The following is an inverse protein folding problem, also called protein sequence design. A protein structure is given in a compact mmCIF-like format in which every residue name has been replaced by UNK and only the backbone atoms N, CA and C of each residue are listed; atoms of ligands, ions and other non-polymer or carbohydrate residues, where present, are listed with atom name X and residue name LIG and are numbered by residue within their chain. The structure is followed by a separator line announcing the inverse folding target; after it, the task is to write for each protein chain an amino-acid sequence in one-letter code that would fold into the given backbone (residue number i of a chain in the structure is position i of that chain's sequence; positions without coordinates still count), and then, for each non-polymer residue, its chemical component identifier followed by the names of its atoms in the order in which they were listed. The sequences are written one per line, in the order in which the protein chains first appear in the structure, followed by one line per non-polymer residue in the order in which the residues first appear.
data_IF_683895616197
#
_entry.id   IF_683895616197
#
_cell.length_a   1.000
_cell.length_b   1.000
_cell.length_c   1.000
_cell.angle_alpha   90.00
_cell.angle_beta   90.00
_cell.angle_gamma   90.00
#
_symmetry.space_group_name_H-M   'P 1'
#
loop_
_entity.id
_entity.type
_entity.pdbx_description
1 polymer ?
#
# COMPACT_ATOMS: atom_id res chain seq x y z
N UNK A 1 21.61 -3.93 19.03
CA UNK A 1 21.78 -2.36 18.26
C UNK A 1 21.68 -2.92 16.50
N UNK A 2 21.35 -2.04 16.06
CA UNK A 2 21.40 -2.19 14.56
C UNK A 2 21.66 -1.34 13.94
N UNK A 3 22.71 -1.89 13.03
CA UNK A 3 23.33 -0.34 12.43
C UNK A 3 23.66 -0.29 11.07
N UNK A 4 23.45 0.30 10.19
CA UNK A 4 23.37 0.47 8.40
C UNK A 4 24.77 0.63 8.09
N UNK A 5 25.21 -0.18 6.81
CA UNK A 5 26.77 -0.38 6.64
C UNK A 5 26.70 -0.64 4.68
N UNK A 6 27.49 0.29 3.86
CA UNK A 6 27.02 -0.11 2.75
C UNK A 6 27.80 -1.79 2.06
N UNK A 7 27.53 -2.42 2.13
CA UNK A 7 28.34 -3.44 1.80
C UNK A 7 29.07 -3.47 0.44
N UNK A 8 28.45 -2.71 -0.37
CA UNK A 8 28.93 -2.68 -1.80
C UNK A 8 29.85 -2.14 -2.12
N UNK A 9 30.63 -0.88 -1.07
CA UNK A 9 32.17 -0.34 -1.34
C UNK A 9 33.28 -1.11 -0.33
N UNK A 10 34.32 -1.61 -1.01
CA UNK A 10 35.50 -2.31 -0.14
C UNK A 10 35.76 -1.29 1.51
N UNK A 11 35.89 -0.05 0.91
CA UNK A 11 36.43 0.53 2.42
C UNK A 11 35.52 0.26 3.66
N UNK A 12 34.08 0.50 3.50
CA UNK A 12 32.93 0.01 4.17
C UNK A 12 32.62 -1.37 4.77
N UNK A 13 33.50 -2.94 3.86
CA UNK A 13 33.79 -3.69 4.34
C UNK A 13 34.63 -3.62 5.25
N UNK A 14 35.52 -3.24 4.95
CA UNK A 14 37.02 -2.92 5.43
C UNK A 14 36.72 -2.63 7.54
N UNK A 15 36.23 -1.44 7.21
CA UNK A 15 35.69 -1.21 8.53
C UNK A 15 34.71 -2.06 9.41
N UNK A 16 33.98 -2.43 8.46
CA UNK A 16 32.62 -3.48 9.27
C UNK A 16 33.73 -4.81 10.06
N UNK A 17 34.90 -5.32 9.17
CA UNK A 17 35.91 -5.89 9.82
C UNK A 17 36.36 -5.95 11.21
N UNK A 18 37.21 -4.71 11.14
CA UNK A 18 37.74 -4.13 12.16
C UNK A 18 36.67 -4.14 13.27
N UNK A 19 35.19 -3.23 13.41
CA UNK A 19 34.42 -3.29 13.91
C UNK A 19 34.36 -4.82 14.63
N UNK A 20 34.06 -6.08 13.78
CA UNK A 20 33.56 -7.18 14.40
C UNK A 20 34.91 -8.03 15.23
N UNK A 21 36.30 -7.31 15.18
CA UNK A 21 37.27 -7.90 15.89
C UNK A 21 37.38 -7.32 16.85
N UNK A 22 37.13 -5.92 17.03
CA UNK A 22 37.12 -4.87 18.11
C UNK A 22 36.10 -5.07 19.30
N UNK A 23 35.24 -5.52 18.40
CA UNK A 23 33.73 -6.24 19.28
C UNK A 23 33.90 -7.29 20.18
N UNK A 24 34.29 -8.21 19.37
CA UNK A 24 34.73 -9.75 19.66
C UNK A 24 35.44 -9.90 20.73
N UNK A 25 36.50 -8.82 20.44
CA UNK A 25 38.11 -8.80 21.73
C UNK A 25 37.40 -8.16 22.83
N UNK A 26 37.09 -6.88 22.20
CA UNK A 26 36.07 -6.36 24.12
C UNK A 26 35.25 -6.84 24.77
N UNK A 27 34.62 -7.78 23.94
CA UNK A 27 33.44 -8.31 24.61
C UNK A 27 34.42 -9.89 25.64
N UNK A 28 35.29 -10.74 24.82
CA UNK A 28 35.69 -11.82 25.62
C UNK A 28 36.78 -11.12 26.33
N UNK A 29 37.55 -10.84 25.73
CA UNK A 29 39.15 -10.27 26.58
C UNK A 29 38.84 -9.11 28.13
N UNK A 30 38.18 -8.30 27.39
CA UNK A 30 37.81 -7.31 28.68
C UNK A 30 36.77 -7.23 29.60
N UNK A 31 35.53 -8.38 29.09
CA UNK A 31 34.03 -8.22 29.96
C UNK A 31 33.59 -9.76 30.57
N UNK A 32 34.73 -10.83 29.74
CA UNK A 32 34.56 -12.56 29.63
C UNK A 32 33.10 -12.86 29.36
N UNK A 33 32.98 -12.07 28.37
CA UNK A 33 31.81 -11.95 27.60
C UNK A 33 30.94 -12.83 26.71
N UNK A 34 30.08 -13.57 26.55
CA UNK A 34 29.90 -14.50 24.97
C UNK A 34 29.40 -13.85 24.18
N UNK A 35 30.06 -14.16 22.99
CA UNK A 35 29.67 -13.53 21.12
C UNK A 35 28.10 -13.83 20.96
N UNK A 36 27.64 -15.23 21.88
CA UNK A 36 26.59 -15.33 21.11
C UNK A 36 25.14 -14.87 21.98
N UNK A 37 24.57 -13.91 21.07
CA UNK A 37 23.49 -13.34 21.27
C UNK A 37 22.24 -13.72 21.15
N UNK A 38 21.21 -13.47 20.84
CA UNK A 38 19.39 -14.10 21.07
C UNK A 38 19.66 -14.85 19.50
N UNK A 39 20.42 -14.04 18.46
CA UNK A 39 20.12 -14.96 17.50
C UNK A 39 21.32 -16.60 16.92
N UNK A 40 22.22 -16.98 18.58
CA UNK A 40 22.65 -17.70 18.69
C UNK A 40 24.54 -17.38 17.94
N UNK A 41 25.13 -18.40 17.39
CA UNK A 41 25.94 -18.02 17.07
C UNK A 41 26.41 -18.09 15.49
N UNK A 42 25.79 -18.79 14.98
CA UNK A 42 25.58 -18.86 13.50
C UNK A 42 27.27 -18.56 12.73
N UNK A 43 26.73 -18.60 11.01
CA UNK A 43 27.99 -18.25 10.78
C UNK A 43 28.86 -17.29 10.76
N UNK A 44 28.41 -16.10 11.07
CA UNK A 44 28.68 -14.63 11.17
C UNK A 44 29.74 -14.66 12.89
N UNK A 45 29.53 -15.49 13.73
CA UNK A 45 30.29 -15.25 14.73
C UNK A 45 31.11 -16.84 14.82
N UNK A 46 31.00 -17.55 13.71
CA UNK A 46 31.97 -18.64 13.63
C UNK A 46 33.27 -18.40 13.76
N UNK A 47 33.97 -17.46 12.91
CA UNK A 47 35.61 -17.53 13.45
C UNK A 47 36.01 -16.82 14.52
N UNK A 48 34.76 -16.11 15.70
CA UNK A 48 35.42 -16.16 16.94
C UNK A 48 35.00 -16.87 17.64
N UNK A 49 34.67 -18.42 17.36
CA UNK A 49 34.40 -19.17 18.60
C UNK A 49 35.62 -19.96 19.51
N UNK A 50 36.57 -19.58 18.54
CA UNK A 50 37.86 -20.11 19.24
C UNK A 50 38.05 -19.11 20.16
N UNK A 51 38.13 -18.01 19.93
CA UNK A 51 38.58 -16.27 20.55
C UNK A 51 37.53 -16.74 22.43
N UNK A 52 36.69 -17.09 21.90
CA UNK A 52 35.73 -17.19 23.32
C UNK A 52 35.92 -18.34 24.14
N UNK A 53 36.21 -19.74 23.41
CA UNK A 53 36.20 -20.94 24.50
C UNK A 53 37.89 -21.05 24.43
N UNK A 54 38.58 -20.37 23.87
CA UNK A 54 39.79 -21.46 23.67
C UNK A 54 40.49 -22.82 22.56
N UNK A 55 41.13 -22.72 22.43
CA UNK A 55 41.33 -23.71 21.55
C UNK A 55 41.46 -25.66 21.66
N UNK A 56 41.16 -25.74 23.10
CA UNK A 56 41.10 -27.06 23.74
C UNK A 56 39.47 -26.95 23.70
N UNK A 57 38.89 -26.54 23.85
CA UNK A 57 37.15 -26.39 24.05
C UNK A 57 36.86 -26.28 22.23
N UNK A 58 37.10 -25.46 21.70
CA UNK A 58 36.96 -25.39 19.99
C UNK A 58 37.90 -26.85 19.49
N UNK A 59 38.90 -27.35 19.68
CA UNK A 59 38.95 -28.56 19.35
C UNK A 59 37.91 -29.66 19.47
N UNK A 60 37.43 -29.95 20.89
CA UNK A 60 36.30 -30.81 21.25
C UNK A 60 35.28 -30.76 21.03
N UNK A 61 34.95 -29.47 20.27
CA UNK A 61 33.56 -28.17 19.83
C UNK A 61 33.49 -29.45 18.21
N UNK A 62 34.93 -29.47 17.49
CA UNK A 62 35.05 -30.09 16.17
C UNK A 62 35.24 -31.59 16.26
N UNK A 63 35.77 -32.05 16.98
CA UNK A 63 36.06 -33.76 17.66
C UNK A 63 34.31 -34.18 17.15
N UNK A 64 33.68 -33.81 18.01
CA UNK A 64 31.94 -33.74 18.37
C UNK A 64 31.16 -34.12 16.95
N UNK A 65 31.61 -32.44 16.46
CA UNK A 65 31.21 -32.35 14.87
C UNK A 65 31.52 -33.31 13.88
N UNK A 66 32.54 -33.92 14.27
CA UNK A 66 33.18 -34.86 13.23
C UNK A 66 33.03 -36.21 13.54
N UNK A 67 32.16 -36.78 14.73
CA UNK A 67 31.58 -37.87 15.36
C UNK A 67 30.15 -38.19 14.57
N UNK A 68 29.46 -36.96 14.86
CA UNK A 68 27.94 -36.51 14.25
C UNK A 68 27.82 -36.79 12.80
N UNK A 69 28.84 -35.88 12.44
CA UNK A 69 28.60 -35.50 10.85
C UNK A 69 30.18 -35.61 9.98
N UNK A 70 30.67 -36.87 9.65
CA UNK A 70 31.78 -37.05 9.20
C UNK A 70 31.82 -36.00 8.03
N UNK A 71 30.18 -36.40 6.92
CA UNK A 71 30.77 -35.93 6.28
C UNK A 71 29.98 -34.27 5.93
N UNK A 72 30.08 -33.82 6.98
CA UNK A 72 30.07 -31.93 7.23
C UNK A 72 28.35 -31.63 6.63
N UNK A 73 27.40 -32.43 6.39
CA UNK A 73 26.37 -32.26 5.44
C UNK A 73 25.65 -31.44 6.93
N UNK A 74 25.84 -31.41 7.98
CA UNK A 74 24.66 -30.67 9.04
C UNK A 74 25.21 -29.51 8.97
N UNK A 75 24.24 -28.22 8.90
CA UNK A 75 24.79 -26.80 8.96
C UNK A 75 26.23 -26.64 8.53
N UNK A 76 26.91 -26.28 7.68
CA UNK A 76 27.90 -26.42 7.38
C UNK A 76 28.30 -24.76 7.57
N UNK A 77 29.52 -24.63 8.40
CA UNK A 77 30.19 -23.23 8.25
C UNK A 77 29.90 -22.30 9.87
N UNK A 78 28.17 -23.18 10.51
CA UNK A 78 27.70 -22.87 11.60
C UNK A 78 28.73 -23.33 12.77
N UNK A 79 29.05 -22.27 13.86
CA UNK A 79 29.67 -22.57 14.94
C UNK A 79 31.12 -23.12 14.59
N UNK A 80 31.63 -24.06 13.88
CA UNK A 80 32.85 -24.52 13.50
C UNK A 80 33.03 -24.22 11.92
N UNK A 81 33.93 -23.17 11.37
CA UNK A 81 34.52 -22.62 10.95
C UNK A 81 35.70 -22.51 10.23
N UNK A 82 36.25 -23.09 9.19
CA UNK A 82 37.88 -22.95 8.74
C UNK A 82 38.43 -21.79 8.21
N UNK A 83 36.95 -20.74 8.10
CA UNK A 83 37.55 -19.47 7.26
C UNK A 83 37.45 -18.85 8.04
N UNK A 84 38.66 -17.65 8.22
CA UNK A 84 38.70 -16.79 9.34
C UNK A 84 37.68 -15.36 9.23
N UNK A 85 37.82 -15.20 7.75
CA UNK A 85 36.90 -14.09 7.00
C UNK A 85 35.40 -14.59 7.05
N UNK A 86 35.21 -15.87 7.33
CA UNK A 86 33.25 -16.05 6.49
C UNK A 86 32.10 -14.72 7.12
N UNK A 87 32.63 -14.08 8.09
CA UNK A 87 31.69 -12.76 8.44
C UNK A 87 31.94 -12.14 7.47
N UNK A 88 32.52 -11.91 6.55
CA UNK A 88 32.78 -11.19 5.68
C UNK A 88 32.31 -11.65 4.02
N UNK A 89 31.99 -13.16 3.81
CA UNK A 89 32.02 -13.82 3.06
C UNK A 89 30.13 -13.57 2.44
N UNK A 90 29.69 -13.57 1.55
CA UNK A 90 28.25 -13.15 1.31
C UNK A 90 27.39 -11.96 1.83
N UNK A 91 27.89 -11.36 2.02
CA UNK A 91 28.12 -9.80 2.37
C UNK A 91 26.84 -9.48 1.44
N UNK A 92 25.02 -8.85 1.62
CA UNK A 92 24.55 -8.45 0.65
C UNK A 92 24.72 -6.69 0.96
N UNK A 93 25.21 -6.90 -0.55
CA UNK A 93 25.41 -5.18 -0.83
C UNK A 93 24.14 -4.48 -1.08
N UNK A 94 23.98 -3.01 -0.66
CA UNK A 94 22.69 -3.19 -0.79
C UNK A 94 22.79 -2.01 -2.15
N UNK A 95 22.42 -2.31 -2.92
CA UNK A 95 21.82 -2.10 -4.26
C UNK A 95 20.72 -0.66 -4.03
N UNK A 96 20.84 0.32 -4.17
CA UNK A 96 21.12 1.76 -5.03
C UNK A 96 19.51 0.82 -5.51
N UNK A 97 18.59 1.32 -5.03
CA UNK A 97 17.51 0.75 -5.35
C UNK A 97 16.68 1.43 -6.59
N UNK A 98 16.96 1.93 -7.12
CA UNK A 98 16.64 3.10 -8.64
C UNK A 98 16.19 3.98 -7.65
N UNK A 99 16.43 5.02 -8.61
CA UNK A 99 15.56 6.33 -8.28
C UNK A 99 14.38 6.30 -8.56
N UNK A 100 13.73 5.46 -8.56
CA UNK A 100 12.28 5.39 -8.66
C UNK A 100 11.82 5.95 -7.46
N UNK A 101 11.60 5.34 -6.08
CA UNK A 101 11.53 5.50 -4.54
C UNK A 101 12.32 5.42 -3.68
N UNK A 102 13.71 6.57 -3.33
CA UNK A 102 14.71 6.64 -2.67
C UNK A 102 14.60 6.01 -0.95
N UNK A 103 12.95 6.32 -0.55
CA UNK A 103 12.53 5.97 0.64
C UNK A 103 13.21 4.21 0.91
N UNK A 104 12.97 3.43 -0.16
CA UNK A 104 12.72 1.79 -0.24
C UNK A 104 14.46 1.39 0.28
N UNK A 105 15.15 2.52 0.12
CA UNK A 105 16.67 2.15 0.39
C UNK A 105 16.84 2.07 1.83
N UNK A 106 16.01 2.72 2.56
CA UNK A 106 15.93 2.91 4.23
C UNK A 106 15.50 1.17 5.04
N UNK A 107 14.48 0.62 3.90
CA UNK A 107 14.29 -0.99 4.36
C UNK A 107 15.21 -1.83 5.13
N UNK A 108 15.03 -2.11 6.25
CA UNK A 108 16.20 -3.15 7.26
C UNK A 108 15.90 -4.49 7.41
N UNK A 109 14.69 -4.96 6.30
CA UNK A 109 13.91 -6.04 6.23
C UNK A 109 12.97 -6.54 7.24
N UNK A 110 12.87 -5.69 8.56
CA UNK A 110 12.34 -6.26 9.75
C UNK A 110 11.00 -6.96 10.02
N UNK A 111 10.47 -6.85 8.61
CA UNK A 111 8.76 -7.58 8.63
C UNK A 111 7.85 -7.01 8.79
N UNK A 112 7.69 -6.06 9.84
CA UNK A 112 6.36 -5.20 10.90
C UNK A 112 5.64 -4.78 10.12
N UNK A 113 6.03 -4.59 8.45
CA UNK A 113 5.10 -4.50 8.07
C UNK A 113 4.17 -5.41 7.25
N UNK A 114 4.56 -6.52 7.09
CA UNK A 114 3.80 -8.28 6.59
C UNK A 114 2.19 -8.18 7.23
N UNK A 115 1.93 -8.16 8.57
CA UNK A 115 0.85 -8.69 8.62
C UNK A 115 0.40 -7.18 8.73
N UNK A 116 0.27 -6.43 8.28
CA UNK A 116 -0.62 -5.04 7.69
C UNK A 116 -0.89 -4.74 6.30
N UNK A 117 -0.66 -5.95 5.16
CA UNK A 117 -0.04 -6.42 4.15
C UNK A 117 -1.78 -7.14 3.59
N UNK A 118 -3.25 -6.82 3.23
CA UNK A 118 -3.91 -7.81 2.42
C UNK A 118 -3.71 -8.69 1.42
N UNK A 119 -2.77 -8.90 1.01
CA UNK A 119 -2.40 -9.68 0.28
C UNK A 119 -1.35 -10.32 0.93
N UNK A 120 -0.97 -10.28 2.28
CA UNK A 120 -0.03 -11.38 3.04
C UNK A 120 -0.37 -12.74 3.09
N UNK A 121 0.37 -13.86 2.80
CA UNK A 121 0.43 -15.09 2.51
C UNK A 121 -1.14 -15.29 1.19
N UNK A 122 -0.99 -14.47 0.45
CA UNK A 122 -1.66 -14.81 -0.59
C UNK A 122 -0.59 -14.61 -2.07
N UNK A 123 -0.04 -13.31 -2.02
CA UNK A 123 1.30 -13.45 -2.87
C UNK A 123 2.68 -12.59 -2.17
N UNK A 124 3.08 -11.55 -2.77
CA UNK A 124 4.23 -10.74 -1.48
C UNK A 124 3.75 -9.78 -0.86
N UNK A 125 4.43 -9.73 0.41
CA UNK A 125 4.43 -8.80 1.04
C UNK A 125 5.12 -7.62 0.88
N UNK A 126 5.31 -6.75 1.91
CA UNK A 126 5.79 -5.31 1.47
C UNK A 126 7.17 -5.50 1.27
N UNK A 127 7.60 -6.33 2.51
CA UNK A 127 8.91 -6.34 1.90
C UNK A 127 9.11 -7.19 1.31
N UNK A 128 8.63 -8.73 0.84
CA UNK A 128 9.17 -9.53 -0.20
C UNK A 128 9.09 -8.39 -1.50
N UNK A 129 8.35 -7.44 -1.64
CA UNK A 129 8.06 -6.52 -2.75
C UNK A 129 9.27 -5.33 -2.99
N UNK A 130 9.91 -5.45 -1.85
CA UNK A 130 11.12 -4.49 -1.84
C UNK A 130 12.49 -5.34 -2.39
N UNK A 131 12.60 -6.47 -1.80
CA UNK A 131 13.76 -7.40 -1.90
C UNK A 131 14.17 -7.49 -3.29
N UNK A 132 12.56 -8.33 -3.30
CA UNK A 132 12.55 -8.84 -5.33
C UNK A 132 12.73 -7.50 -6.17
N UNK A 133 12.27 -6.23 -6.04
CA UNK A 133 12.73 -5.47 -6.81
C UNK A 133 14.07 -4.53 -6.79
N UNK A 134 14.68 -4.74 -5.49
CA UNK A 134 16.35 -4.16 -5.55
C UNK A 134 17.01 -5.63 -5.86
N UNK A 135 16.58 -6.75 -6.09
CA UNK A 135 17.27 -7.77 -6.86
C UNK A 135 16.61 -7.84 -8.44
N UNK A 136 16.09 -6.96 -9.08
CA UNK A 136 15.64 -6.86 -10.51
C UNK A 136 16.17 -5.77 -10.95
N UNK A 137 16.54 -4.44 -9.92
CA UNK A 137 17.29 -3.13 -10.30
C UNK A 137 18.57 -3.63 -9.59
N UNK A 138 19.40 -4.94 -9.42
CA UNK A 138 20.72 -5.18 -9.40
C UNK A 138 20.57 -5.73 -10.60
N UNK A 139 19.70 -6.80 -10.98
CA UNK A 139 20.14 -7.99 -12.05
C UNK A 139 20.32 -6.40 -13.67
N UNK A 140 19.17 -5.53 -13.59
CA UNK A 140 19.38 -4.32 -14.78
C UNK A 140 20.81 -3.58 -14.26
N UNK A 141 20.93 -3.42 -13.64
CA UNK A 141 22.61 -2.45 -13.41
C UNK A 141 23.72 -3.36 -13.55
N UNK A 142 23.35 -4.62 -13.33
CA UNK A 142 24.58 -5.15 -13.93
C UNK A 142 24.55 -6.19 -15.61
N UNK A 143 23.54 -5.70 -16.03
CA UNK A 143 23.03 -5.91 -17.42
C UNK A 143 22.42 -7.67 -18.07
N UNK A 144 22.12 -8.01 -16.58
CA UNK A 144 21.53 -9.03 -16.55
C UNK A 144 20.20 -9.83 -16.77
N UNK A 145 19.41 -10.48 -17.60
CA UNK A 145 17.89 -10.62 -17.56
C UNK A 145 17.11 -11.08 -16.52
N UNK A 146 16.14 -10.31 -16.54
CA UNK A 146 15.42 -10.10 -14.75
C UNK A 146 14.52 -12.02 -14.66
N UNK A 147 14.72 -12.23 -15.91
CA UNK A 147 14.56 -13.96 -15.93
C UNK A 147 13.23 -14.02 -15.33
N UNK A 148 12.29 -15.18 -14.40
CA UNK A 148 11.57 -15.73 -14.25
C UNK A 148 10.82 -14.81 -13.06
N UNK A 149 12.17 -14.26 -12.61
CA UNK A 149 11.48 -13.01 -10.86
C UNK A 149 10.88 -12.26 -11.57
N UNK A 150 11.04 -11.36 -12.68
CA UNK A 150 10.87 -10.51 -13.44
C UNK A 150 9.33 -10.80 -13.50
N UNK A 151 9.03 -11.80 -14.74
CA UNK A 151 7.89 -12.01 -14.76
C UNK A 151 6.71 -12.12 -14.09
N UNK A 152 7.40 -12.93 -12.64
CA UNK A 152 6.29 -13.25 -11.69
C UNK A 152 6.04 -12.01 -10.55
N UNK A 153 7.23 -11.16 -10.70
CA UNK A 153 6.78 -9.82 -10.02
C UNK A 153 5.78 -8.68 -10.55
N UNK A 154 5.52 -9.23 -11.72
CA UNK A 154 4.26 -8.21 -12.52
C UNK A 154 3.06 -8.72 -12.01
N UNK A 155 2.83 -9.97 -12.00
CA UNK A 155 1.62 -10.28 -11.22
C UNK A 155 2.05 -10.06 -9.14
N UNK A 156 2.54 -11.13 -8.82
CA UNK A 156 2.70 -10.91 -7.26
C UNK A 156 3.20 -9.57 -6.86
N UNK A 157 3.93 -9.11 -7.31
CA UNK A 157 4.80 -7.86 -6.89
C UNK A 157 3.44 -6.68 -7.16
N UNK A 158 3.42 -6.70 -8.16
CA UNK A 158 3.13 -5.35 -8.87
C UNK A 158 1.31 -5.71 -8.80
N UNK A 159 0.30 -6.58 -9.46
CA UNK A 159 -1.04 -6.40 -9.75
C UNK A 159 -1.64 -6.52 -8.26
N UNK A 160 -1.43 -7.69 -7.38
CA UNK A 160 -1.89 -7.53 -6.08
C UNK A 160 -1.82 -6.94 -5.10
N UNK A 161 -0.54 -6.09 -5.31
CA UNK A 161 -0.51 -4.63 -4.19
C UNK A 161 -1.85 -3.71 -4.63
N UNK A 162 -2.36 -3.91 -3.37
CA UNK A 162 -3.87 -2.32 -3.21
C UNK A 162 -3.19 -0.94 -3.37
N UNK A 163 -1.93 -0.71 -3.31
CA UNK A 163 -1.72 0.57 -3.39
C UNK A 163 -2.04 1.46 -2.17
N UNK A 164 -2.24 0.82 -0.93
CA UNK A 164 -3.20 1.32 -0.01
C UNK A 164 -2.55 1.84 1.13
N UNK A 165 -0.89 1.77 1.30
CA UNK A 165 -0.24 1.98 2.18
C UNK A 165 -0.11 2.05 3.44
N UNK A 166 -0.96 1.19 4.08
CA UNK A 166 -0.84 -0.08 5.39
C UNK A 166 0.06 0.00 5.76
N UNK A 167 1.07 -0.60 5.29
CA UNK A 167 2.39 -1.13 5.16
C UNK A 167 3.15 0.04 6.08
N UNK A 168 3.02 1.34 5.33
CA UNK A 168 4.06 2.04 6.34
C UNK A 168 3.34 3.00 7.81
N UNK A 169 2.54 2.76 8.25
CA UNK A 169 1.29 2.30 9.88
C UNK A 169 2.70 1.70 10.42
N UNK A 170 2.83 0.50 10.15
CA UNK A 170 3.69 0.13 10.95
C UNK A 170 5.29 -0.55 10.68
N UNK A 171 5.72 0.91 9.95
CA UNK A 171 7.08 0.58 9.43
C UNK A 171 8.10 1.41 10.51
N UNK A 172 8.62 1.51 10.78
CA UNK A 172 9.79 2.35 11.62
C UNK A 172 10.68 3.16 11.03
N UNK A 173 11.03 2.85 9.65
CA UNK A 173 11.17 3.97 8.88
C UNK A 173 10.16 4.82 7.58
N UNK A 174 8.74 4.67 7.51
CA UNK A 174 7.95 5.42 7.26
C UNK A 174 8.14 4.92 5.49
N UNK A 175 8.28 3.49 5.20
CA UNK A 175 8.47 3.57 3.83
C UNK A 175 7.06 2.88 3.13
N UNK A 176 6.68 3.11 2.68
CA UNK A 176 4.99 3.45 1.85
C UNK A 176 5.36 2.53 0.49
N UNK A 177 5.12 1.39 0.90
CA UNK A 177 5.67 0.22 -0.33
C UNK A 177 4.54 0.38 -1.51
N UNK A 178 3.09 1.16 -1.19
CA UNK A 178 2.36 0.80 -2.24
C UNK A 178 2.81 2.60 -2.98
N UNK A 179 3.54 3.37 -3.03
CA UNK A 179 3.84 4.19 -3.80
C UNK A 179 5.38 3.68 -5.03
N UNK A 180 6.47 2.96 -4.61
CA UNK A 180 7.32 1.86 -5.00
C UNK A 180 6.12 1.37 -6.35
N UNK A 181 5.23 0.62 -5.99
CA UNK A 181 4.82 -0.22 -6.77
C UNK A 181 3.46 0.93 -7.69
N UNK A 182 3.16 1.86 -6.96
CA UNK A 182 2.78 2.73 -8.32
C UNK A 182 3.51 3.15 -9.59
N UNK A 183 4.73 3.14 -8.90
CA UNK A 183 5.96 4.49 -9.54
C UNK A 183 6.62 2.74 -10.76
N UNK A 184 6.94 1.49 -10.20
CA UNK A 184 7.18 0.94 -11.46
C UNK A 184 5.88 0.38 -12.05
N UNK A 185 4.85 0.33 -11.67
CA UNK A 185 3.47 0.49 -12.57
C UNK A 185 3.54 1.99 -13.40
N UNK A 186 3.75 2.73 -13.46
CA UNK A 186 4.30 3.90 -14.05
C UNK A 186 5.13 3.71 -15.04
N UNK A 187 6.25 3.08 -15.31
CA UNK A 187 7.26 2.57 -15.95
C UNK A 187 6.78 1.95 -16.79
N UNK A 188 6.20 0.63 -16.60
CA UNK A 188 5.80 -0.50 -16.89
C UNK A 188 4.54 -0.41 -17.95
N UNK A 189 3.82 0.85 -17.76
CA UNK A 189 2.66 1.00 -18.54
C UNK A 189 3.18 0.96 -20.03
N UNK A 190 2.30 0.34 -21.10
CA UNK A 190 2.48 0.85 -22.66
C UNK A 190 2.16 2.26 -23.45
N UNK A 191 2.89 2.47 -24.24
CA UNK A 191 2.56 3.79 -24.20
C UNK A 191 1.01 3.71 -24.99
N UNK A 192 0.32 3.20 -25.50
CA UNK A 192 -0.58 3.13 -25.93
C UNK A 192 -2.13 3.16 -24.39
N UNK A 193 -1.50 2.13 -23.53
CA UNK A 193 -2.18 1.97 -22.30
C UNK A 193 -2.44 3.93 -21.68
N UNK A 194 -0.99 4.56 -22.02
CA UNK A 194 -0.67 5.51 -21.39
C UNK A 194 -1.21 6.76 -22.09
N UNK A 195 -1.58 6.70 -23.30
CA UNK A 195 -2.31 7.78 -24.25
C UNK A 195 -4.02 7.52 -23.99
N UNK A 196 -4.17 6.16 -23.97
CA UNK A 196 -5.74 6.05 -23.28
C UNK A 196 -6.01 6.22 -21.86
N UNK A 197 -5.57 6.20 -20.95
CA UNK A 197 -5.19 6.99 -19.79
C UNK A 197 -5.37 8.62 -19.80
N UNK A 198 -4.60 8.92 -20.51
CA UNK A 198 -4.70 10.70 -20.47
C UNK A 198 -6.03 11.19 -21.45
N UNK A 199 -6.60 10.39 -22.15
CA UNK A 199 -8.12 10.31 -23.14
C UNK A 199 -8.88 10.45 -22.62
N UNK A 200 -8.84 9.84 -21.23
CA UNK A 200 -10.14 8.97 -20.14
C UNK A 200 -9.90 10.36 -19.34
N UNK A 201 -8.37 10.62 -18.74
CA UNK A 201 -8.73 11.49 -17.87
C UNK A 201 -8.93 13.39 -18.40
N UNK A 202 -8.71 13.67 -19.70
CA UNK A 202 -9.40 14.71 -20.57
C UNK A 202 -10.53 14.67 -20.93
N UNK A 203 -11.50 13.59 -21.14
CA UNK A 203 -12.73 13.87 -20.94
C UNK A 203 -13.53 12.65 -20.27
N UNK A 204 -13.11 12.78 -18.81
CA UNK A 204 -13.35 11.86 -17.71
C UNK A 204 -15.30 11.88 -17.88
N UNK A 205 -15.78 12.98 -18.13
CA UNK A 205 -17.40 12.90 -18.09
C UNK A 205 -17.97 12.16 -19.05
N UNK A 206 -17.10 12.70 -20.13
CA UNK A 206 -17.91 11.08 -21.55
C UNK A 206 -17.18 9.58 -21.29
N UNK A 207 -16.05 9.56 -20.36
CA UNK A 207 -15.85 8.33 -20.64
C UNK A 207 -16.77 7.56 -19.02
N UNK A 208 -16.88 8.07 -17.74
CA UNK A 208 -18.17 7.94 -17.40
C UNK A 208 -19.30 7.15 -17.61
N UNK A 209 -19.75 8.45 -18.86
CA UNK A 209 -21.15 8.23 -19.31
C UNK A 209 -20.87 6.86 -20.20
N UNK A 210 -20.09 6.94 -20.86
CA UNK A 210 -19.83 5.34 -22.01
C UNK A 210 -19.79 4.72 -20.79
N UNK A 211 -19.05 4.03 -19.56
CA UNK A 211 -19.14 3.12 -18.88
C UNK A 211 -20.55 2.95 -18.20
N UNK A 212 -21.25 4.09 -17.93
CA UNK A 212 -22.45 3.94 -17.50
C UNK A 212 -23.60 3.18 -18.37
N UNK A 213 -23.47 3.42 -19.63
CA UNK A 213 -23.97 3.19 -20.61
C UNK A 213 -23.76 1.84 -21.00
N UNK A 214 -22.42 1.32 -21.10
CA UNK A 214 -22.30 -0.09 -21.28
C UNK A 214 -22.64 -0.99 -19.65
N UNK A 215 -22.37 -0.49 -18.64
CA UNK A 215 -22.72 -1.47 -17.45
C UNK A 215 -24.56 -1.14 -17.53
N UNK A 216 -25.43 -0.38 -18.00
CA UNK A 216 -26.60 -0.54 -18.37
C UNK A 216 -27.00 -1.54 -19.73
N UNK A 217 -26.02 -1.45 -20.68
CA UNK A 217 -26.34 -2.52 -21.70
C UNK A 217 -25.87 -3.91 -21.24
N UNK A 218 -25.26 -3.86 -20.39
CA UNK A 218 -25.07 -5.18 -19.81
C UNK A 218 -25.92 -5.98 -18.96
N UNK A 219 -26.60 -4.73 -18.12
CA UNK A 219 -27.92 -5.59 -17.68
C UNK A 219 -29.02 -5.48 -18.31
N UNK A 220 -29.38 -5.59 -19.86
CA UNK A 220 -29.98 -5.32 -20.92
C UNK A 220 -29.50 -6.77 -21.12
N UNK A 221 -28.87 -7.34 -21.37
CA UNK A 221 -27.43 -8.29 -21.91
C UNK A 221 -27.86 -9.57 -21.09
N UNK A 222 -27.60 -9.45 -19.80
CA UNK A 222 -27.85 -10.17 -18.71
C UNK A 222 -29.66 -10.39 -18.76
N UNK A 223 -30.12 -9.96 -18.36
CA UNK A 223 -31.57 -10.32 -18.55
C UNK A 223 -32.02 -11.26 -19.89
N UNK A 224 -31.48 -11.10 -21.02
CA UNK A 224 -31.30 -12.03 -22.47
C UNK A 224 -30.98 -13.34 -22.28
N UNK A 225 -29.18 -13.04 -21.78
CA UNK A 225 -28.71 -14.40 -22.10
C UNK A 225 -28.49 -15.17 -20.70
N UNK A 226 -28.87 -14.35 -19.26
CA UNK A 226 -28.29 -14.93 -18.37
C UNK A 226 -26.92 -14.53 -17.80
N UNK A 227 -26.74 -14.13 -16.59
CA UNK A 227 -25.41 -13.35 -15.53
C UNK A 227 -24.26 -14.46 -15.98
N UNK A 228 -24.54 -16.24 -16.31
CA UNK A 228 -23.32 -17.35 -16.07
C UNK A 228 -22.97 -16.82 -17.64
N UNK A 229 -23.93 -16.80 -18.57
CA UNK A 229 -23.40 -16.82 -19.92
C UNK A 229 -22.78 -15.30 -20.45
N UNK A 230 -23.48 -14.31 -20.30
CA UNK A 230 -22.59 -13.02 -20.08
C UNK A 230 -21.17 -12.89 -19.36
N UNK A 231 -20.73 -13.19 -18.49
CA UNK A 231 -19.75 -13.27 -17.84
C UNK A 231 -18.96 -14.03 -18.50
N UNK A 232 -19.22 -15.03 -19.07
CA UNK A 232 -18.28 -16.01 -19.79
C UNK A 232 -17.70 -15.28 -21.24
N UNK A 233 -19.15 -14.68 -21.57
CA UNK A 233 -18.78 -13.92 -23.16
C UNK A 233 -17.78 -12.18 -22.83
N UNK A 234 -18.09 -12.43 -21.93
CA UNK A 234 -16.94 -11.09 -20.90
C UNK A 234 -15.68 -11.28 -20.51
N UNK A 235 -15.35 -12.47 -20.50
CA UNK A 235 -14.54 -12.75 -19.96
C UNK A 235 -14.10 -12.76 -18.78
N UNK A 236 -15.18 -12.91 -17.88
CA UNK A 236 -15.36 -12.61 -16.39
C UNK A 236 -15.38 -10.90 -16.20
N UNK A 237 -15.06 -9.96 -16.73
CA UNK A 237 -15.60 -8.26 -16.57
C UNK A 237 -17.01 -8.28 -16.01
N UNK A 238 -18.04 -8.96 -16.73
CA UNK A 238 -19.29 -8.97 -15.73
C UNK A 238 -19.52 -10.07 -14.72
N UNK A 239 -19.99 -9.74 -13.82
CA UNK A 239 -20.52 -10.49 -12.31
C UNK A 239 -22.29 -10.16 -11.77
N UNK A 240 -23.10 -11.72 -12.04
CA UNK A 240 -24.25 -11.81 -11.28
C UNK A 240 -24.26 -10.27 -10.20
N UNK A 241 -25.02 -9.72 -10.07
CA UNK A 241 -25.05 -8.72 -8.86
C UNK A 241 -24.71 -7.55 -9.07
N UNK A 242 -23.90 -7.25 -10.29
CA UNK A 242 -23.57 -5.67 -10.91
C UNK A 242 -24.39 -4.58 -10.42
N UNK A 243 -24.30 -3.56 -9.47
CA UNK A 243 -24.79 -3.00 -8.92
C UNK A 243 -25.29 -1.64 -10.18
N UNK A 244 -26.47 -0.88 -10.59
CA UNK A 244 -27.20 -0.40 -11.16
C UNK A 244 -26.36 1.25 -11.56
N UNK A 245 -26.01 1.73 -12.09
CA UNK A 245 -25.33 3.28 -12.53
C UNK A 245 -26.36 4.36 -11.74
N UNK A 246 -25.98 5.08 -10.86
CA UNK A 246 -27.16 5.81 -10.18
C UNK A 246 -26.47 7.30 -10.30
N UNK A 247 -27.38 8.56 -10.58
CA UNK A 247 -26.57 9.56 -11.07
C UNK A 247 -26.54 10.49 -9.26
N UNK A 248 -25.86 11.36 -9.44
CA UNK A 248 -25.14 12.12 -8.50
C UNK A 248 -26.67 12.76 -7.36
N UNK A 249 -26.78 12.11 -6.39
CA UNK A 249 -28.65 12.62 -5.87
C UNK A 249 -28.38 14.31 -5.50
N UNK A 250 -29.51 14.66 -5.85
CA UNK A 250 -30.00 16.14 -5.66
C UNK A 250 -30.06 16.58 -4.35
N UNK A 251 -29.39 17.65 -3.97
CA UNK A 251 -29.78 18.25 -2.26
C UNK A 251 -31.48 19.09 -2.89
N UNK A 252 -32.19 18.93 -1.63
CA UNK A 252 -33.38 19.57 -1.32
C UNK A 252 -32.84 21.26 -1.00
N UNK A 253 -33.46 22.27 -1.29
CA UNK A 253 -32.83 23.78 -0.91
C UNK A 253 -33.70 24.05 0.51
N UNK A 254 -32.66 23.33 1.82
CA UNK A 254 -33.06 23.63 3.27
C UNK A 254 -32.14 24.47 3.50
N UNK A 255 -32.84 25.02 4.75
CA UNK A 255 -32.44 26.10 5.27
C UNK A 255 -31.28 25.37 6.46
N UNK A 256 -29.90 25.47 7.11
CA UNK A 256 -29.15 25.09 7.37
C UNK A 256 -27.47 25.32 7.34
N UNK A 257 -26.59 24.69 8.25
CA UNK A 257 -25.11 24.99 7.83
C UNK A 257 -24.82 24.19 6.68
N UNK A 258 -24.30 25.06 6.31
CA UNK A 258 -23.63 25.03 4.57
C UNK A 258 -22.85 23.40 4.47
N UNK A 259 -22.78 22.47 3.91
CA UNK A 259 -21.66 21.64 3.90
C UNK A 259 -21.60 21.13 2.14
N UNK A 260 -20.07 21.24 2.58
CA UNK A 260 -20.24 20.53 0.61
C UNK A 260 -19.97 19.18 0.40
N UNK A 261 -20.96 18.09 -0.29
CA UNK A 261 -20.69 17.14 -0.32
C UNK A 261 -20.52 16.59 -2.26
N UNK A 262 -19.35 15.96 -1.92
CA UNK A 262 -18.58 15.23 -3.26
C UNK A 262 -19.32 13.61 -3.22
N UNK A 263 -20.65 13.43 -3.86
CA UNK A 263 -20.43 12.22 -4.21
C UNK A 263 -19.13 11.55 -5.26
N UNK A 264 -18.96 10.73 -4.55
CA UNK A 264 -17.45 9.93 -5.58
C UNK A 264 -18.21 9.30 -7.08
N UNK A 265 -16.83 9.50 -7.81
CA UNK A 265 -17.09 8.25 -9.13
C UNK A 265 -17.48 7.10 -9.16
N UNK A 266 -17.11 6.19 -7.65
CA UNK A 266 -17.23 4.71 -7.90
C UNK A 266 -18.72 4.38 -7.22
N UNK A 267 -19.31 5.42 -6.32
CA UNK A 267 -20.66 5.66 -5.67
C UNK A 267 -21.59 5.97 -6.65
N UNK A 268 -21.22 6.73 -7.87
CA UNK A 268 -22.22 6.85 -9.07
C UNK A 268 -22.24 6.03 -10.27
N UNK A 269 -20.91 5.57 -10.14
CA UNK A 269 -21.02 4.17 -11.38
C UNK A 269 -21.75 3.08 -11.00
N UNK A 270 -21.47 2.52 -9.47
CA UNK A 270 -21.54 1.12 -8.50
C UNK A 270 -22.74 1.48 -7.63
N UNK A 271 -23.75 2.09 -8.08
CA UNK A 271 -24.91 2.67 -6.88
C UNK A 271 -25.75 1.47 -6.31
N UNK A 272 -26.91 1.65 -6.93
CA UNK A 272 -27.81 0.94 -6.22
C UNK A 272 -29.11 0.08 -7.11
N UNK A 273 -29.76 -0.92 -6.78
CA UNK A 273 -31.30 -0.96 -7.68
C UNK A 273 -32.20 0.09 -7.70
N UNK A 274 -32.38 1.34 -6.86
CA UNK A 274 -33.00 2.50 -6.80
C UNK A 274 -32.60 3.03 -6.71
N UNK A 275 -32.85 4.68 -7.21
CA UNK A 275 -32.28 5.95 -6.63
C UNK A 275 -32.15 6.04 -5.79
N UNK A 276 -33.16 5.81 -4.53
CA UNK A 276 -33.40 6.15 -3.20
C UNK A 276 -33.04 5.27 -2.62
N UNK A 277 -32.23 4.03 -2.95
CA UNK A 277 -31.31 3.21 -2.27
C UNK A 277 -29.55 3.73 -2.34
N UNK A 278 -29.33 4.24 -3.30
CA UNK A 278 -28.18 4.86 -3.74
C UNK A 278 -27.78 5.75 -2.35
N UNK A 279 -26.04 5.19 -2.55
CA UNK A 279 -25.25 6.10 -1.01
C UNK A 279 -25.37 7.59 -1.01
N UNK A 280 -25.07 7.89 -2.17
CA UNK A 280 -25.12 9.39 -2.64
C UNK A 280 -26.95 10.27 -1.73
N UNK A 281 -27.74 9.74 -2.39
CA UNK A 281 -29.40 9.95 -1.96
C UNK A 281 -29.06 9.94 -0.22
N UNK A 282 -28.85 8.67 0.18
CA UNK A 282 -28.88 8.50 1.32
C UNK A 282 -28.05 9.45 1.90
N UNK A 283 -26.57 9.93 1.71
CA UNK A 283 -25.63 10.99 2.78
C UNK A 283 -26.55 12.10 2.56
N UNK A 284 -27.37 12.32 1.39
CA UNK A 284 -27.68 13.69 1.58
C UNK A 284 -28.88 13.55 2.44
N UNK A 285 -30.16 12.76 2.67
CA UNK A 285 -30.94 13.14 3.53
C UNK A 285 -30.34 12.53 5.04
N UNK A 286 -29.36 12.06 5.55
CA UNK A 286 -28.88 12.28 6.42
C UNK A 286 -28.22 13.29 6.94
N UNK A 287 -27.34 14.17 6.11
CA UNK A 287 -27.21 15.31 6.19
C UNK A 287 -28.18 16.26 6.62
N UNK A 288 -29.12 15.99 5.92
CA UNK A 288 -30.30 17.32 5.70
C UNK A 288 -31.32 16.91 7.05
N UNK A 289 -31.27 15.90 7.52
CA UNK A 289 -32.25 15.61 9.17
C UNK A 289 -31.02 16.10 10.07
N UNK A 290 -29.64 16.23 9.91
CA UNK A 290 -28.81 16.74 10.91
C UNK A 290 -28.59 18.51 10.96
N UNK A 291 -29.84 18.80 10.35
CA UNK A 291 -29.94 20.23 10.10
C UNK A 291 -28.57 20.72 9.09
N UNK A 292 -28.12 19.87 8.18
CA UNK A 292 -27.01 20.73 7.48
C UNK A 292 -27.60 21.13 5.58
N UNK A 293 -27.45 21.97 5.05
CA UNK A 293 -27.76 22.41 3.87
C UNK A 293 -26.70 22.00 2.70
N UNK A 294 -26.89 20.68 2.52
CA UNK A 294 -25.75 20.03 1.41
C UNK A 294 -25.57 20.62 -0.60
N UNK A 295 -24.19 20.88 -0.72
CA UNK A 295 -24.08 21.73 -1.52
C UNK A 295 -23.35 20.56 -2.33
N UNK A 296 -24.29 20.00 -3.53
CA UNK A 296 -23.43 18.98 -4.57
C UNK A 296 -22.79 19.95 -5.29
N UNK A 297 -21.69 20.05 -5.60
CA UNK A 297 -21.04 20.29 -7.18
C UNK A 297 -21.18 20.56 -8.60
N UNK A 298 -21.29 21.78 -9.20
CA UNK A 298 -21.86 21.38 -10.65
C UNK A 298 -20.83 20.80 -11.57
N UNK A 299 -21.78 19.86 -12.49
CA UNK A 299 -20.61 19.30 -12.85
C UNK A 299 -20.10 18.10 -12.10
N UNK A 300 -20.40 17.39 -11.27
CA UNK A 300 -19.84 16.53 -10.47
C UNK A 300 -19.22 15.50 -11.44
N UNK A 301 -20.31 15.34 -12.58
CA UNK A 301 -20.17 14.05 -13.76
C UNK A 301 -18.36 14.08 -14.14
N UNK A 302 -18.10 15.25 -14.18
CA UNK A 302 -16.74 15.20 -15.17
C UNK A 302 -15.50 15.36 -13.98
N UNK A 303 -15.70 15.04 -12.62
CA UNK A 303 -15.11 15.64 -11.42
C UNK A 303 -14.32 14.06 -11.16
N UNK A 304 -13.11 14.04 -10.65
CA UNK A 304 -12.55 12.58 -9.96
C UNK A 304 -11.69 13.53 -8.82
N UNK A 305 -11.45 12.43 -7.63
CA UNK A 305 -10.05 12.90 -7.29
C UNK A 305 -9.01 12.32 -7.45
N UNK A 306 -8.48 11.56 -8.96
CA UNK A 306 -7.63 10.98 -9.24
C UNK A 306 -7.41 9.95 -8.77
N UNK A 307 -7.51 9.16 -7.76
CA UNK A 307 -7.33 8.38 -7.22
C UNK A 307 -7.03 6.88 -8.33
N UNK A 308 -7.83 6.13 -9.08
CA UNK A 308 -8.30 5.02 -10.45
C UNK A 308 -6.69 5.60 -11.22
N UNK A 309 -6.82 6.84 -11.44
CA UNK A 309 -5.65 6.77 -12.35
C UNK A 309 -3.90 6.70 -11.75
N UNK A 310 -3.67 7.09 -10.14
CA UNK A 310 -2.96 6.74 -9.56
C UNK A 310 -2.52 5.71 -9.17
N UNK A 311 -3.61 4.77 -8.72
CA UNK A 311 -3.47 3.35 -8.14
C UNK A 311 -2.81 2.76 -9.47
N UNK A 312 -2.85 3.16 -10.95
CA UNK A 312 -2.41 2.44 -12.27
C UNK A 312 -1.08 3.24 -12.77
N UNK A 313 -0.10 3.67 -12.06
CA UNK A 313 0.95 4.25 -12.29
C UNK A 313 0.71 5.48 -12.86
N UNK A 314 -0.74 6.19 -13.35
CA UNK A 314 -0.56 7.42 -13.75
C UNK A 314 -1.03 8.41 -13.48
N UNK A 315 0.09 9.04 -12.82
CA UNK A 315 0.78 10.27 -11.81
C UNK A 315 0.36 11.18 -12.10
N UNK A 316 0.58 11.96 -13.24
CA UNK A 316 -0.12 12.95 -13.96
C UNK A 316 -1.25 13.29 -14.11
N UNK A 317 -2.19 12.43 -14.49
CA UNK A 317 -3.27 12.48 -14.71
C UNK A 317 -4.18 12.08 -13.53
N UNK A 318 -3.64 11.73 -12.40
CA UNK A 318 -3.99 11.67 -11.34
C UNK A 318 -3.61 12.79 -10.40
N UNK A 319 -2.95 13.72 -10.60
CA UNK A 319 -2.85 14.95 -10.17
C UNK A 319 -3.30 16.03 -10.59
N UNK A 320 -3.62 15.89 -11.93
CA UNK A 320 -4.61 16.95 -12.93
C UNK A 320 -5.73 16.73 -12.29
N UNK A 321 -6.91 15.56 -12.11
CA UNK A 321 -7.87 14.92 -12.04
C UNK A 321 -7.81 15.32 -10.30
N UNK A 322 -6.76 15.67 -9.52
CA UNK A 322 -6.86 16.24 -8.18
C UNK A 322 -7.02 17.70 -8.16
N UNK A 323 -6.39 18.14 -8.90
CA UNK A 323 -6.38 19.83 -9.03
C UNK A 323 -7.67 20.48 -9.66
N UNK A 324 -8.28 19.62 -10.53
CA UNK A 324 -9.42 19.79 -11.15
C UNK A 324 -10.59 19.66 -10.10
N UNK A 325 -10.58 19.11 -9.11
CA UNK A 325 -11.52 18.87 -8.26
C UNK A 325 -11.30 19.73 -6.84
N UNK A 326 -9.77 19.87 -6.68
CA UNK A 326 -9.47 21.39 -5.60
C UNK A 326 -10.60 22.59 -6.39
N UNK A 327 -10.08 22.92 -7.25
CA UNK A 327 -10.64 24.23 -7.83
C UNK A 327 -12.27 24.45 -7.98
N UNK A 328 -13.20 23.01 -8.36
CA UNK A 328 -14.43 23.61 -8.12
C UNK A 328 -14.68 23.12 -6.44
N UNK A 329 -13.84 22.04 -5.68
CA UNK A 329 -14.47 22.27 -4.00
C UNK A 329 -13.80 23.72 -3.49
N UNK A 330 -12.57 24.02 -3.29
CA UNK A 330 -12.55 25.30 -3.21
C UNK A 330 -13.86 26.40 -3.70
N UNK A 331 -14.06 26.51 -4.61
CA UNK A 331 -15.70 27.44 -4.74
C UNK A 331 -17.01 26.94 -4.23
N UNK A 332 -17.06 25.57 -3.98
CA UNK A 332 -18.08 25.09 -3.68
C UNK A 332 -17.76 25.28 -2.09
N UNK A 333 -17.03 25.13 -1.56
CA UNK A 333 -16.51 25.75 0.15
C UNK A 333 -16.45 27.11 0.39
N UNK A 334 -16.72 28.12 -0.88
CA UNK A 334 -16.25 29.36 0.27
C UNK A 334 -14.71 29.44 0.52
N UNK A 335 -13.90 29.31 -0.47
CA UNK A 335 -12.67 28.80 -0.45
C UNK A 335 -12.30 28.39 1.09
N UNK A 336 -13.15 27.30 1.28
CA UNK A 336 -12.78 26.59 2.85
C UNK A 336 -14.08 26.28 4.09
N UNK A 337 -14.72 27.85 3.84
CA UNK A 337 -15.51 28.31 5.18
C UNK A 337 -16.45 27.21 5.21
N UNK A 338 -16.51 26.11 4.22
CA UNK A 338 -18.01 25.24 4.12
C UNK A 338 -17.43 23.57 4.45
N UNK A 339 -17.50 23.01 5.35
CA UNK A 339 -16.71 21.67 5.66
C UNK A 339 -17.07 20.72 3.97
N UNK A 340 -15.98 19.73 3.55
CA UNK A 340 -16.24 19.31 2.54
C UNK A 340 -16.47 17.64 2.83
N UNK A 341 -17.28 17.04 2.34
CA UNK A 341 -17.41 15.70 2.84
C UNK A 341 -17.29 14.51 1.25
N UNK A 342 -16.65 13.35 0.94
CA UNK A 342 -16.42 12.72 0.61
C UNK A 342 -16.92 11.03 0.91
N UNK A 343 -17.77 10.83 -0.28
CA UNK A 343 -17.98 9.17 0.30
C UNK A 343 -17.69 8.04 0.22
N UNK A 344 -16.36 8.09 -0.25
CA UNK A 344 -15.21 7.09 -0.48
C UNK A 344 -13.91 7.70 0.44
N UNK A 345 -13.30 6.49 1.42
CA UNK A 345 -12.27 6.81 1.99
C UNK A 345 -11.03 7.23 1.12
N UNK A 346 -11.08 5.63 -0.28
CA UNK A 346 -9.67 6.05 -0.82
C UNK A 346 -9.78 7.52 -1.46
N UNK A 347 -11.02 8.01 -2.21
CA UNK A 347 -11.19 9.04 -2.42
C UNK A 347 -10.69 10.37 -1.38
N UNK A 348 -11.23 10.30 -0.15
CA UNK A 348 -10.76 11.04 0.78
C UNK A 348 -9.43 11.31 1.61
N UNK A 349 -8.85 9.99 1.30
CA UNK A 349 -7.20 9.38 1.55
C UNK A 349 -6.68 10.52 0.29
N UNK A 350 -7.19 10.15 -0.48
CA UNK A 350 -6.39 10.98 -1.67
C UNK A 350 -6.38 12.76 -1.60
N UNK A 351 -7.45 12.57 -1.74
CA UNK A 351 -7.49 14.83 -1.78
C UNK A 351 -7.25 15.03 -0.03
N UNK A 352 -7.07 14.73 0.76
CA UNK A 352 -5.96 15.01 2.24
C UNK A 352 -4.93 14.90 2.11
N UNK A 353 -4.38 13.86 1.05
CA UNK A 353 -2.73 13.84 1.27
C UNK A 353 -2.60 14.82 0.04
N UNK A 354 -3.31 15.43 -1.09
CA UNK A 354 -3.05 16.12 -1.73
C UNK A 354 -3.18 17.49 -1.91
N UNK A 355 -4.29 17.62 -0.93
CA UNK A 355 -4.33 18.88 -0.29
C UNK A 355 -3.48 19.83 0.86
N UNK A 356 -2.88 18.87 1.67
CA UNK A 356 -2.09 19.01 2.79
C UNK A 356 -2.51 20.17 3.49
N UNK A 357 -4.29 20.14 4.26
CA UNK A 357 -4.89 20.66 4.97
C UNK A 357 -5.13 21.96 3.95
N UNK A 358 -5.08 22.15 3.12
CA UNK A 358 -5.36 23.58 1.93
C UNK A 358 -7.09 23.91 2.32
N UNK A 359 -7.22 22.96 3.06
CA UNK A 359 -8.85 22.74 2.58
C UNK A 359 -9.25 21.54 3.63
N UNK A 360 -10.70 21.95 4.18
CA UNK A 360 -11.40 21.20 5.25
C UNK A 360 -11.81 19.82 4.53
N UNK A 361 -11.45 18.76 4.28
CA UNK A 361 -11.76 17.53 3.25
C UNK A 361 -11.74 16.50 4.64
N UNK A 362 -13.60 16.13 4.80
CA UNK A 362 -13.77 14.91 5.68
C UNK A 362 -14.16 13.91 4.91
N UNK A 363 -13.75 12.29 5.35
CA UNK A 363 -14.45 11.17 5.16
C UNK A 363 -15.31 11.11 5.96
N UNK A 364 -16.71 10.77 4.97
CA UNK A 364 -18.29 10.47 5.79
C UNK A 364 -18.07 10.10 6.74
N UNK A 365 -17.78 8.71 7.05
CA UNK A 365 -17.02 8.12 8.98
C UNK A 365 -16.77 9.13 9.68
N UNK A 366 -15.82 9.59 9.46
CA UNK A 366 -15.32 11.03 9.99
C UNK A 366 -16.26 11.89 10.68
N UNK A 367 -17.19 12.76 9.16
CA UNK A 367 -17.98 13.84 9.25
C UNK A 367 -19.01 12.87 10.06
N UNK A 368 -19.68 11.81 9.90
CA UNK A 368 -20.78 11.38 10.74
C UNK A 368 -20.59 11.26 11.74
N UNK A 369 -19.33 10.83 12.62
CA UNK A 369 -18.91 10.48 13.88
C UNK A 369 -18.70 12.26 14.52
N UNK A 370 -18.38 13.02 14.23
CA UNK A 370 -17.69 14.03 14.48
C UNK A 370 -18.73 15.22 14.82
N UNK A 371 -19.49 15.21 13.52
CA UNK A 371 -20.31 16.14 13.07
C UNK A 371 -22.17 16.06 13.25
N UNK A 372 -22.63 14.86 12.88
CA UNK A 372 -23.68 14.08 12.41
C UNK A 372 -24.58 13.71 13.39
N UNK A 373 -23.57 12.91 14.20
CA UNK A 373 -23.98 11.93 15.53
C UNK A 373 -24.44 12.78 16.79
N UNK A 374 -23.88 13.72 17.02
CA UNK A 374 -24.76 14.66 18.55
C UNK A 374 -25.53 14.97 17.43
N UNK A 375 -25.91 15.09 16.80
CA UNK A 375 -26.96 16.07 15.91
C UNK A 375 -28.57 15.19 15.14
N UNK A 376 -28.12 13.96 15.31
CA UNK A 376 -29.64 12.99 15.24
C UNK A 376 -29.63 12.17 16.44
N UNK A 377 -31.02 11.95 16.65
CA UNK A 377 -31.79 10.76 17.59
C UNK A 377 -31.48 10.14 16.92
N UNK A 378 -30.87 8.91 17.17
CA UNK A 378 -30.88 7.53 17.04
C UNK A 378 -31.31 6.57 17.77
N UNK A 379 -32.06 5.61 17.54
CA UNK A 379 -32.33 4.47 17.90
C UNK A 379 -32.06 3.39 17.96
N UNK A 380 -31.20 2.93 19.05
CA UNK A 380 -30.08 1.51 19.28
C UNK A 380 -31.22 0.45 18.76
N UNK A 381 -30.55 -0.11 17.56
CA UNK A 381 -31.03 -1.52 16.77
C UNK A 381 -30.05 -3.05 17.63
N UNK A 382 -30.93 -3.65 18.09
CA UNK A 382 -30.53 -4.98 18.97
C UNK A 382 -29.71 -6.00 17.57
N UNK A 383 -29.67 -5.73 15.97
CA UNK A 383 -29.39 -6.55 15.52
C UNK A 383 -27.99 -6.31 15.28
N UNK A 384 -27.07 -7.12 15.10
CA UNK A 384 -25.63 -7.33 15.12
C UNK A 384 -25.20 -6.53 13.50
N UNK A 385 -24.49 -5.88 13.69
CA UNK A 385 -24.20 -5.05 12.11
C UNK A 385 -22.24 -5.58 12.09
N UNK A 386 -22.08 -5.89 10.56
CA UNK A 386 -20.61 -6.62 10.58
C UNK A 386 -20.05 -5.41 9.96
N UNK A 387 -19.00 -5.11 10.89
CA UNK A 387 -18.13 -3.74 9.95
C UNK A 387 -16.94 -4.20 9.87
N UNK A 388 -16.60 -4.11 8.16
CA UNK A 388 -15.50 -3.96 7.41
C UNK A 388 -14.65 -2.62 7.58
N UNK A 389 -13.98 -2.62 8.10
CA UNK A 389 -12.68 -1.59 7.93
C UNK A 389 -12.01 -1.46 6.75
N UNK A 390 -11.97 -0.56 5.33
CA UNK A 390 -11.11 -0.52 4.45
C UNK A 390 -9.56 0.27 4.90
N UNK A 391 -8.86 -0.26 4.17
CA UNK A 391 -7.34 0.11 4.20
C UNK A 391 -7.39 2.07 4.45
N UNK A 392 -8.40 2.04 3.31
CA UNK A 392 -7.70 3.95 3.70
C UNK A 392 -8.22 4.36 4.75
N UNK A 393 -9.30 3.95 5.21
CA UNK A 393 -10.02 4.45 6.63
C UNK A 393 -8.93 4.04 7.80
N UNK A 394 -8.70 2.44 7.74
CA UNK A 394 -7.69 2.21 8.90
C UNK A 394 -6.48 3.49 8.60
N UNK A 395 -6.24 3.72 7.88
CA UNK A 395 -4.92 4.23 7.56
C UNK A 395 -4.98 5.58 7.81
N UNK A 396 -6.10 6.37 7.93
CA UNK A 396 -6.73 7.42 8.43
C UNK A 396 -7.55 7.66 9.85
N UNK A 397 -7.03 6.17 10.23
CA UNK A 397 -7.19 6.43 11.82
C UNK A 397 -8.23 6.12 12.30
N UNK A 398 -9.41 5.76 11.98
CA UNK A 398 -10.82 6.23 11.91
C UNK A 398 -11.31 4.49 12.61
N UNK A 399 -10.63 3.70 13.04
CA UNK A 399 -11.28 2.36 13.55
C UNK A 399 -12.25 2.95 14.79
N UNK A 400 -11.58 3.61 15.41
CA UNK A 400 -12.15 4.33 17.30
C UNK A 400 -13.41 5.28 16.84
N UNK A 401 -13.52 5.63 15.88
CA UNK A 401 -14.95 6.51 14.89
C UNK A 401 -15.63 5.21 14.40
N UNK A 402 -16.07 4.11 14.17
CA UNK A 402 -16.99 2.80 13.60
C UNK A 402 -17.41 2.11 14.96
#
# INVERSE_FOLDING_TARGET
FVFTQDFGRAEEVDRYRRLMEAVCELVVQRYDGSLKAEHGTGRNMAPFVELEWGTKAYGLMKDIKQLFDPEGLLNPGVIINDDPEAHLRNLKPMPAAGQLYAPVDRCIECGFCEPQCPSHGLTLSPRQRIVSWRELSRREAAGEAPGELGKDYLYMGLDTCAGCGLCATACPVGIDTGTLVRAVRGENISGVARQLGRMAANHFGATQALARSAIKAGHLAEAIVGPRLLGRLSGGAWKAGMPHPQPAGRATAVSGDKVVYFPTCSGRMFGADTPEAALSATVIRVLERAGYAPIVPDGVDALCCGQSFASKGLADEADQKSAELEAVLRRASDNGRYPIVLDASACSLRMKTFLAERLPVFDIVEFAHDALLPRLMLQKKAEPVLLHLNCSASRMGFAAKL
#
